data_IF_679715301698
#
_entry.id   IF_679715301698
#
_cell.length_a   1.000
_cell.length_b   1.000
_cell.length_c   1.000
_cell.angle_alpha   90.00
_cell.angle_beta   90.00
_cell.angle_gamma   90.00
#
_symmetry.space_group_name_H-M   'P 1'
#
loop_
_entity.id
_entity.type
_entity.pdbx_description
1 polymer ?
#
# COMPACT_ATOMS: atom_id res chain seq x y z
N UNK A 1 -45.17 42.46 -26.56
CA UNK A 1 -44.47 41.23 -27.30
C UNK A 1 -43.12 40.90 -27.11
N UNK A 2 -42.91 39.51 -26.02
CA UNK A 2 -41.54 39.47 -25.93
C UNK A 2 -41.59 38.20 -26.97
N UNK A 3 -40.14 38.26 -27.86
CA UNK A 3 -39.76 37.42 -28.73
C UNK A 3 -39.25 36.69 -28.13
N UNK A 4 -39.54 35.06 -28.54
CA UNK A 4 -39.03 33.54 -28.13
C UNK A 4 -37.75 33.22 -28.95
N UNK A 5 -36.76 33.73 -28.38
CA UNK A 5 -35.52 33.45 -29.04
C UNK A 5 -35.61 31.42 -28.87
N UNK A 6 -36.19 31.01 -30.31
CA UNK A 6 -35.49 29.37 -30.16
C UNK A 6 -34.23 29.29 -30.43
N UNK A 7 -33.51 29.07 -29.35
CA UNK A 7 -32.52 28.20 -29.81
C UNK A 7 -31.86 27.26 -30.31
N UNK A 8 -32.04 27.78 -31.51
CA UNK A 8 -32.31 26.52 -32.68
C UNK A 8 -30.41 25.54 -32.36
N UNK A 9 -30.60 24.30 -32.28
CA UNK A 9 -29.61 23.39 -31.97
C UNK A 9 -28.48 23.76 -32.94
N UNK A 10 -27.27 24.27 -32.58
CA UNK A 10 -26.29 24.60 -33.51
C UNK A 10 -25.69 23.31 -34.57
N UNK A 11 -26.46 23.09 -35.90
CA UNK A 11 -25.90 22.15 -36.58
C UNK A 11 -24.65 20.87 -36.69
N UNK A 12 -23.58 22.04 -36.24
CA UNK A 12 -21.92 21.56 -35.82
C UNK A 12 -22.76 20.92 -34.18
N UNK A 13 -22.94 21.00 -33.29
CA UNK A 13 -23.28 20.33 -32.23
C UNK A 13 -24.26 18.59 -32.39
N UNK A 14 -25.29 18.91 -33.31
CA UNK A 14 -26.11 17.44 -33.94
C UNK A 14 -25.25 16.80 -35.03
N UNK A 15 -24.49 17.49 -35.36
CA UNK A 15 -23.72 15.99 -36.22
C UNK A 15 -21.92 15.76 -35.62
N UNK A 16 -22.08 16.29 -34.49
CA UNK A 16 -20.84 16.18 -33.36
C UNK A 16 -21.54 15.20 -32.54
N UNK A 17 -22.41 14.60 -32.53
CA UNK A 17 -23.34 14.04 -31.22
C UNK A 17 -22.25 12.57 -31.49
N UNK A 18 -23.06 11.80 -32.89
CA UNK A 18 -21.81 10.48 -32.56
C UNK A 18 -20.47 10.13 -31.86
N UNK A 19 -19.67 11.21 -32.81
CA UNK A 19 -18.35 11.58 -32.03
C UNK A 19 -17.98 11.48 -30.72
N UNK A 20 -19.25 12.47 -30.02
CA UNK A 20 -19.13 12.98 -28.79
C UNK A 20 -19.25 11.80 -27.80
N UNK A 21 -20.81 11.08 -28.45
CA UNK A 21 -20.95 9.54 -28.19
C UNK A 21 -19.72 8.68 -27.58
N UNK A 22 -19.13 8.44 -28.85
CA UNK A 22 -18.05 7.38 -29.10
C UNK A 22 -16.90 8.16 -28.07
N UNK A 23 -16.57 9.22 -28.24
CA UNK A 23 -15.07 9.98 -27.20
C UNK A 23 -15.67 9.22 -25.62
N UNK A 24 -16.77 9.61 -25.29
CA UNK A 24 -17.37 9.67 -24.20
C UNK A 24 -17.32 7.52 -23.77
N UNK A 25 -17.85 6.59 -24.40
CA UNK A 25 -17.69 5.84 -24.39
C UNK A 25 -15.91 5.46 -24.32
N UNK A 26 -15.36 5.77 -25.14
CA UNK A 26 -13.90 5.51 -25.03
C UNK A 26 -13.32 5.67 -24.17
N UNK A 27 -13.46 7.25 -23.19
CA UNK A 27 -12.63 7.76 -22.21
C UNK A 27 -13.55 6.51 -20.68
N UNK A 28 -14.68 5.86 -20.66
CA UNK A 28 -15.66 4.90 -19.96
C UNK A 28 -14.78 3.60 -19.77
N UNK A 29 -14.51 3.28 -21.26
CA UNK A 29 -13.88 1.98 -21.27
C UNK A 29 -11.81 1.99 -20.72
N UNK A 30 -11.75 3.27 -21.15
CA UNK A 30 -10.27 3.43 -21.67
C UNK A 30 -9.97 3.93 -19.32
N UNK A 31 -10.66 4.09 -18.63
CA UNK A 31 -10.97 4.41 -17.34
C UNK A 31 -10.86 3.25 -16.72
N UNK A 32 -11.67 2.36 -16.92
CA UNK A 32 -11.69 0.88 -16.57
C UNK A 32 -10.40 0.08 -15.60
N UNK A 33 -9.89 -0.06 -16.95
CA UNK A 33 -8.42 -0.46 -16.52
C UNK A 33 -7.38 0.15 -15.89
N UNK A 34 -7.08 1.36 -15.97
CA UNK A 34 -6.73 2.52 -15.06
C UNK A 34 -7.12 2.62 -13.57
N UNK A 35 -8.69 2.03 -13.31
CA UNK A 35 -9.11 2.18 -11.86
C UNK A 35 -8.66 0.73 -11.40
N UNK A 36 -8.94 0.38 -11.73
CA UNK A 36 -8.25 -1.35 -11.33
C UNK A 36 -6.37 -1.57 -10.71
N UNK A 37 -5.78 -1.05 -12.25
CA UNK A 37 -4.61 -0.86 -11.57
C UNK A 37 -4.35 0.36 -10.30
N UNK A 38 -5.02 0.95 -10.35
CA UNK A 38 -4.86 1.78 -8.83
C UNK A 38 -5.50 1.36 -8.11
N UNK A 39 -6.63 0.27 -7.99
CA UNK A 39 -6.95 -0.21 -6.86
C UNK A 39 -5.80 -1.52 -6.32
N UNK A 40 -5.30 -2.00 -7.59
CA UNK A 40 -4.53 -3.19 -7.21
C UNK A 40 -2.53 -2.42 -6.31
N UNK A 41 -2.78 -0.83 -6.58
CA UNK A 41 -1.48 -0.52 -6.23
C UNK A 41 -2.03 -0.32 -4.88
N UNK A 42 -3.20 0.15 -4.73
CA UNK A 42 -3.48 0.78 -2.97
C UNK A 42 -3.47 -0.87 -2.10
N UNK A 43 -3.70 -1.64 -2.54
CA UNK A 43 -3.98 -3.00 -1.62
C UNK A 43 -2.42 -3.42 -1.69
N UNK A 44 -1.80 -3.36 -2.97
CA UNK A 44 -0.07 -3.54 -2.69
C UNK A 44 0.58 -2.70 -1.47
N UNK A 45 0.37 -1.50 -1.12
CA UNK A 45 0.73 -0.25 -0.62
C UNK A 45 -0.15 -0.52 0.93
N UNK A 46 -1.27 -0.80 1.39
CA UNK A 46 -1.77 -1.46 2.46
C UNK A 46 -1.29 -2.45 3.11
N UNK A 47 -1.06 -3.77 2.05
CA UNK A 47 0.26 -5.07 2.91
C UNK A 47 1.01 -4.52 3.12
N UNK A 48 1.80 -3.37 2.00
CA UNK A 48 3.00 -2.87 2.93
C UNK A 48 3.11 -2.39 4.35
N UNK A 49 2.18 -1.36 4.88
CA UNK A 49 2.28 -0.68 5.78
C UNK A 49 2.03 -1.67 6.70
N UNK A 50 0.75 -3.03 6.40
CA UNK A 50 0.44 -3.63 7.58
C UNK A 50 1.75 -4.42 8.35
N UNK A 51 2.39 -4.48 6.96
CA UNK A 51 4.14 -5.48 7.47
C UNK A 51 5.00 -4.71 8.34
N UNK A 52 5.24 -2.98 7.60
CA UNK A 52 5.51 -2.44 8.62
C UNK A 52 5.29 -2.04 10.52
N UNK A 53 3.91 -2.24 10.29
CA UNK A 53 3.15 -2.09 11.93
C UNK A 53 3.34 -3.70 12.31
N UNK A 54 3.59 -4.60 11.94
CA UNK A 54 4.00 -5.95 12.72
C UNK A 54 5.36 -5.82 13.03
N UNK A 55 6.56 -5.33 12.11
CA UNK A 55 7.95 -5.03 12.48
C UNK A 55 7.93 -4.06 13.62
N UNK A 56 7.15 -2.44 13.73
CA UNK A 56 7.13 -1.52 14.68
C UNK A 56 6.75 -2.18 15.99
N UNK A 57 5.58 -2.95 16.04
CA UNK A 57 5.09 -3.64 17.05
C UNK A 57 6.21 -4.43 17.92
N UNK A 58 7.26 -5.44 16.42
CA UNK A 58 8.06 -6.31 17.58
C UNK A 58 9.63 -5.66 17.99
N UNK A 59 9.45 -4.83 17.18
CA UNK A 59 10.63 -3.76 17.65
C UNK A 59 9.90 -3.11 19.42
N UNK A 60 8.71 -2.66 19.41
CA UNK A 60 8.57 -2.28 20.54
C UNK A 60 8.62 -3.29 21.59
N UNK A 61 7.90 -4.56 21.43
CA UNK A 61 7.47 -5.72 22.12
C UNK A 61 9.16 -6.43 22.69
N UNK A 62 10.21 -6.16 22.10
CA UNK A 62 11.39 -6.54 22.27
C UNK A 62 12.15 -5.29 22.78
N UNK A 63 11.97 -4.48 22.95
CA UNK A 63 12.83 -2.97 23.69
C UNK A 63 11.62 -3.01 24.81
N UNK A 64 10.62 -3.40 24.94
CA UNK A 64 10.11 -3.56 26.42
C UNK A 64 11.15 -5.01 27.09
N UNK A 65 11.03 -6.14 26.27
CA UNK A 65 11.74 -7.19 27.03
C UNK A 65 13.18 -6.89 27.48
N UNK A 66 13.50 -5.86 26.99
CA UNK A 66 14.80 -5.99 27.07
C UNK A 66 14.62 -5.18 28.08
N UNK A 67 14.15 -4.07 28.39
CA UNK A 67 14.38 -3.28 29.35
C UNK A 67 13.99 -4.05 30.71
N UNK A 68 12.95 -4.74 30.50
CA UNK A 68 12.06 -5.39 31.91
C UNK A 68 13.69 -6.55 32.26
N UNK A 69 14.56 -7.42 31.41
CA UNK A 69 15.77 -7.78 31.72
C UNK A 69 16.77 -7.16 32.18
N UNK A 70 16.51 -5.90 31.98
CA UNK A 70 17.96 -4.91 32.79
C UNK A 70 17.58 -4.23 33.78
N UNK A 71 16.31 -4.30 34.28
CA UNK A 71 15.53 -3.89 35.22
C UNK A 71 15.52 -5.32 36.27
N UNK A 72 15.03 -6.62 35.85
CA UNK A 72 15.21 -7.90 36.73
C UNK A 72 16.44 -8.21 37.22
N UNK A 73 17.80 -8.23 36.45
CA UNK A 73 19.61 -7.94 36.74
C UNK A 73 19.94 -7.60 37.85
N UNK A 74 19.17 -7.07 38.36
CA UNK A 74 19.62 -6.01 39.59
C UNK A 74 20.43 -5.02 39.71
N UNK A 75 20.80 -4.51 41.04
CA UNK A 75 21.59 -3.39 41.26
C UNK A 75 23.58 -3.97 40.22
N UNK A 76 23.94 -5.10 39.98
CA UNK A 76 24.81 -5.22 39.58
C UNK A 76 24.54 -6.22 38.36
N UNK A 77 23.95 -6.31 37.20
CA UNK A 77 23.73 -7.48 35.90
C UNK A 77 25.21 -7.86 35.82
N UNK A 78 25.19 -9.23 35.45
CA UNK A 78 25.96 -10.23 34.97
C UNK A 78 26.48 -9.45 33.34
N UNK A 79 27.18 -9.36 33.08
CA UNK A 79 27.64 -9.23 31.75
C UNK A 79 27.36 -10.39 30.88
N UNK A 80 26.46 -11.72 30.92
CA UNK A 80 26.56 -12.54 30.71
C UNK A 80 25.24 -12.12 30.07
N UNK A 81 24.16 -12.19 31.37
CA UNK A 81 23.10 -11.86 31.21
C UNK A 81 22.46 -11.04 30.16
N UNK A 82 23.19 -9.35 30.51
CA UNK A 82 22.91 -8.47 29.63
C UNK A 82 22.83 -9.10 28.00
N UNK A 83 24.13 -9.36 27.76
CA UNK A 83 24.93 -9.92 26.53
C UNK A 83 23.37 -10.96 26.07
N UNK A 84 23.37 -12.07 26.62
CA UNK A 84 21.79 -12.91 25.91
C UNK A 84 20.73 -12.11 25.81
N UNK A 85 20.14 -11.15 26.68
CA UNK A 85 18.95 -9.70 26.07
C UNK A 85 19.12 -9.55 25.31
N UNK A 86 20.56 -8.72 25.25
CA UNK A 86 20.59 -8.35 24.05
C UNK A 86 20.52 -9.10 22.55
N UNK A 87 21.65 -10.52 22.93
CA UNK A 87 21.36 -10.96 21.61
C UNK A 87 19.63 -11.44 21.33
N UNK A 88 18.69 -12.01 21.61
CA UNK A 88 17.49 -12.20 21.82
C UNK A 88 16.84 -11.23 21.02
N UNK A 89 17.25 -9.69 21.39
CA UNK A 89 16.84 -8.73 21.02
C UNK A 89 17.07 -8.65 19.72
N UNK A 90 18.11 -8.90 18.82
CA UNK A 90 19.05 -8.56 18.15
C UNK A 90 18.54 -9.51 17.01
N UNK A 91 17.93 -11.07 17.66
CA UNK A 91 17.91 -12.13 16.56
C UNK A 91 16.58 -12.01 16.38
N UNK A 92 15.51 -11.58 17.26
CA UNK A 92 13.92 -11.29 17.04
C UNK A 92 13.93 -10.39 15.96
N UNK A 93 14.72 -9.60 16.31
CA UNK A 93 14.65 -8.19 15.10
C UNK A 93 14.78 -8.55 13.95
N UNK A 94 15.96 -8.83 13.68
CA UNK A 94 16.98 -9.42 12.39
C UNK A 94 15.98 -10.81 11.70
N UNK A 95 15.17 -11.34 12.34
CA UNK A 95 14.04 -12.58 11.99
C UNK A 95 12.78 -11.74 11.63
N UNK A 96 12.77 -10.79 12.42
CA UNK A 96 10.94 -10.05 11.74
C UNK A 96 11.32 -9.08 10.55
N UNK A 97 12.90 -8.72 10.13
CA UNK A 97 13.26 -7.16 9.43
C UNK A 97 13.25 -8.82 8.04
N UNK A 98 13.89 -9.58 7.78
CA UNK A 98 14.45 -10.67 6.96
C UNK A 98 12.81 -11.68 6.50
N UNK A 99 11.95 -11.26 7.42
CA UNK A 99 10.61 -11.67 6.76
C UNK A 99 9.39 -11.03 6.23
N UNK A 100 9.78 -9.19 7.13
CA UNK A 100 9.32 -8.57 5.90
C UNK A 100 9.82 -8.27 5.01
N UNK A 101 11.18 -8.27 4.47
CA UNK A 101 12.06 -8.22 3.35
C UNK A 101 11.51 -9.52 2.15
N UNK A 102 11.46 -10.21 2.59
CA UNK A 102 10.61 -11.63 1.79
C UNK A 102 9.39 -11.43 1.49
N UNK A 103 8.19 -11.24 2.00
CA UNK A 103 7.41 -11.16 1.86
C UNK A 103 7.29 -9.26 1.03
N UNK A 104 7.59 -8.48 1.34
CA UNK A 104 7.55 -7.12 0.30
C UNK A 104 8.29 -7.69 -1.22
N UNK A 105 9.03 -8.31 -1.43
CA UNK A 105 9.76 -8.55 -2.07
C UNK A 105 8.52 -9.57 -3.18
N UNK A 106 7.77 -10.31 -2.41
CA UNK A 106 6.33 -11.35 -2.66
C UNK A 106 5.72 -10.32 -3.79
N UNK A 107 4.89 -9.48 -2.90
CA UNK A 107 4.05 -8.50 -2.77
C UNK A 107 4.61 -7.04 -3.99
N UNK A 108 6.22 -7.29 -4.82
CA UNK A 108 6.15 -7.06 -6.00
C UNK A 108 5.96 -8.00 -7.15
N UNK A 109 5.91 -8.72 -6.98
CA UNK A 109 5.60 -10.26 -7.79
C UNK A 109 4.28 -9.75 -8.23
N UNK A 110 3.52 -10.18 -7.03
CA UNK A 110 1.60 -9.77 -7.42
C UNK A 110 1.43 -9.19 -7.72
N UNK A 111 2.00 -7.68 -7.41
CA UNK A 111 1.26 -6.34 -8.33
C UNK A 111 1.39 -6.67 -9.83
N UNK A 112 3.21 -6.88 -10.50
CA UNK A 112 3.64 -7.44 -11.13
C UNK A 112 2.13 -8.05 -12.07
N UNK A 113 2.00 -9.47 -11.44
CA UNK A 113 1.36 -10.39 -12.36
C UNK A 113 -0.21 -9.76 -12.66
N UNK A 114 -0.81 -9.31 -11.52
CA UNK A 114 -1.99 -8.00 -11.47
C UNK A 114 -2.32 -7.03 -12.72
N UNK A 115 -0.86 -6.72 -13.29
CA UNK A 115 -0.51 -5.58 -13.30
C UNK A 115 -0.58 -6.30 -15.30
N UNK A 116 -0.04 -7.39 -15.30
CA UNK A 116 0.35 -7.83 -16.97
C UNK A 116 -1.64 -8.80 -16.98
N UNK A 117 -1.66 -9.30 -15.92
CA UNK A 117 -3.63 -9.66 -16.22
C UNK A 117 -4.63 -8.54 -17.01
N UNK A 118 -4.51 -7.47 -16.55
CA UNK A 118 -4.99 -6.19 -16.74
C UNK A 118 -5.08 -5.57 -18.26
N UNK A 119 -3.60 -5.73 -18.47
CA UNK A 119 -3.58 -4.85 -19.74
C UNK A 119 -3.78 -6.06 -21.36
#
# INVERSE_FOLDING_TARGET
MAISQKVLPNPVINSSQPIIAWWNEYLLKSSLPMAKIHLAWLESVSQSIQMEAKLLQAIAESSEKFTQCFIESGTNPSSADIHECYQDMVQTLTDSHFNRLEKVAQLSHEFRRCLWEEI
#
